data_IF_587387534975
#
_entry.id   IF_587387534975
#
_cell.length_a   1.000
_cell.length_b   1.000
_cell.length_c   1.000
_cell.angle_alpha   90.00
_cell.angle_beta   90.00
_cell.angle_gamma   90.00
#
_symmetry.space_group_name_H-M   'P 1'
#
loop_
_entity.id
_entity.type
_entity.pdbx_description
1 polymer ?
#
# COMPACT_ATOMS: atom_id res chain seq x y z
N UNK A 1 -25.91 30.00 -6.10
CA UNK A 1 -27.01 29.09 -5.41
C UNK A 1 -26.85 27.56 -5.71
N UNK A 2 -26.24 27.04 -4.73
CA UNK A 2 -26.06 25.50 -4.35
C UNK A 2 -27.48 24.65 -4.01
N UNK A 3 -28.03 24.38 -5.51
CA UNK A 3 -29.27 23.72 -5.28
C UNK A 3 -29.44 23.06 -4.13
N UNK A 4 -30.56 22.70 -2.89
CA UNK A 4 -31.32 22.15 -1.90
C UNK A 4 -31.29 20.61 -2.40
N UNK A 5 -31.13 19.96 -1.01
CA UNK A 5 -30.83 18.30 -0.98
C UNK A 5 -32.36 17.83 -1.95
N UNK A 6 -32.24 17.94 -3.06
CA UNK A 6 -32.48 16.71 -4.23
C UNK A 6 -32.40 14.91 -3.59
N UNK A 7 -32.86 14.50 -2.79
CA UNK A 7 -33.03 13.08 -2.38
C UNK A 7 -32.09 12.53 -3.58
N UNK A 8 -30.75 12.07 -3.57
CA UNK A 8 -30.27 11.25 -5.03
C UNK A 8 -31.14 9.78 -4.87
N UNK A 9 -31.75 9.86 -6.12
CA UNK A 9 -32.60 8.63 -6.92
C UNK A 9 -31.33 7.64 -7.30
N UNK A 10 -31.86 6.79 -6.76
CA UNK A 10 -30.91 5.13 -6.95
C UNK A 10 -31.93 4.63 -7.85
N UNK A 11 -31.28 4.29 -8.80
CA UNK A 11 -31.75 3.28 -10.12
C UNK A 11 -31.07 2.30 -10.02
N UNK A 12 -31.47 1.37 -10.78
CA UNK A 12 -30.78 0.15 -11.79
C UNK A 12 -29.41 0.55 -12.53
N UNK A 13 -28.93 -0.79 -12.66
CA UNK A 13 -28.06 -0.75 -13.68
C UNK A 13 -28.27 0.11 -15.15
N UNK A 14 -29.14 -0.51 -15.49
CA UNK A 14 -30.18 -0.37 -16.65
C UNK A 14 -29.87 1.03 -17.32
N UNK A 15 -30.69 1.99 -15.86
CA UNK A 15 -31.35 3.19 -16.37
C UNK A 15 -29.87 3.79 -15.93
N UNK A 16 -29.58 3.70 -14.98
CA UNK A 16 -27.86 4.21 -14.77
C UNK A 16 -27.08 4.29 -15.60
N UNK A 17 -26.59 3.30 -16.67
CA UNK A 17 -26.01 3.18 -17.88
C UNK A 17 -26.72 4.01 -19.06
N UNK A 18 -28.02 4.44 -18.90
CA UNK A 18 -28.77 5.11 -19.77
C UNK A 18 -28.36 6.62 -19.86
N UNK A 19 -28.35 6.90 -18.34
CA UNK A 19 -28.30 8.38 -17.81
C UNK A 19 -26.66 8.88 -18.03
N UNK A 20 -25.79 7.53 -17.63
CA UNK A 20 -24.48 8.18 -18.47
C UNK A 20 -23.92 8.28 -19.80
N UNK A 21 -24.42 7.54 -21.02
CA UNK A 21 -24.67 7.60 -21.69
C UNK A 21 -24.99 8.94 -22.28
N UNK A 22 -26.11 9.36 -22.04
CA UNK A 22 -26.56 10.94 -21.77
C UNK A 22 -26.09 11.80 -21.60
N UNK A 23 -25.03 11.90 -20.78
CA UNK A 23 -24.13 13.17 -20.48
C UNK A 23 -23.15 13.21 -21.09
N UNK A 24 -22.96 14.58 -21.55
CA UNK A 24 -21.54 15.00 -22.51
C UNK A 24 -20.37 14.98 -21.37
N UNK A 25 -20.83 15.19 -20.37
CA UNK A 25 -19.46 15.24 -19.54
C UNK A 25 -18.62 14.63 -19.20
N UNK A 26 -17.24 14.45 -18.89
CA UNK A 26 -16.29 13.39 -18.88
C UNK A 26 -16.17 12.59 -17.47
N UNK A 27 -16.24 13.29 -16.14
CA UNK A 27 -16.57 13.17 -14.88
C UNK A 27 -17.76 12.99 -14.57
N UNK A 28 -18.33 12.45 -12.98
CA UNK A 28 -19.43 12.25 -12.08
C UNK A 28 -18.97 11.68 -11.21
N UNK A 29 -20.03 12.33 -10.28
CA UNK A 29 -20.11 11.64 -9.16
C UNK A 29 -21.24 10.42 -8.34
N UNK A 30 -20.76 9.17 -8.11
CA UNK A 30 -21.94 8.06 -8.08
C UNK A 30 -21.86 7.73 -6.71
N UNK A 31 -23.04 7.20 -5.75
CA UNK A 31 -23.24 6.44 -4.94
C UNK A 31 -23.51 5.30 -5.04
N UNK A 32 -22.83 3.84 -4.35
CA UNK A 32 -23.44 2.92 -4.33
C UNK A 32 -24.62 3.16 -3.18
N UNK A 33 -25.94 1.80 -3.48
CA UNK A 33 -26.89 1.65 -2.23
C UNK A 33 -26.85 0.14 -2.42
N UNK A 34 -27.54 -0.19 -0.89
CA UNK A 34 -28.15 -1.48 -1.13
C UNK A 34 -29.03 -1.80 -1.62
N UNK A 35 -29.65 -2.62 -1.71
CA UNK A 35 -31.44 -2.64 -2.34
C UNK A 35 -32.75 -1.89 -1.91
N UNK A 36 -32.33 -2.02 -0.82
CA UNK A 36 -33.38 -0.67 -0.02
C UNK A 36 -32.94 0.87 -0.58
N UNK A 37 -31.86 1.61 -1.18
CA UNK A 37 -31.10 2.44 -1.58
C UNK A 37 -30.68 2.94 -0.08
N UNK A 38 -30.09 2.56 0.37
CA UNK A 38 -29.03 2.80 1.48
C UNK A 38 -27.93 2.81 0.88
N UNK A 39 -27.27 4.33 1.08
CA UNK A 39 -26.10 4.57 0.28
C UNK A 39 -24.79 3.74 1.68
N UNK A 40 -24.14 3.25 0.94
CA UNK A 40 -22.54 2.49 1.34
C UNK A 40 -21.14 2.51 0.44
N UNK A 41 -21.51 3.40 -0.52
CA UNK A 41 -20.23 3.92 -0.79
C UNK A 41 -20.50 5.33 -1.91
N UNK A 42 -19.51 6.12 -1.91
CA UNK A 42 -19.45 7.31 -2.56
C UNK A 42 -18.28 7.31 -3.21
N UNK A 43 -17.96 7.53 -4.92
CA UNK A 43 -16.60 7.36 -5.69
C UNK A 43 -16.87 9.18 -7.06
N UNK A 44 -16.15 9.05 -7.09
CA UNK A 44 -15.61 10.23 -8.61
C UNK A 44 -15.08 8.98 -9.53
N UNK A 45 -15.16 9.13 -10.80
CA UNK A 45 -15.11 8.52 -12.62
C UNK A 45 -15.67 8.70 -13.76
N UNK A 46 -14.97 8.59 -14.63
CA UNK A 46 -15.66 8.57 -15.68
C UNK A 46 -15.79 7.08 -16.40
N UNK A 47 -16.64 7.16 -18.01
CA UNK A 47 -16.85 6.10 -18.30
C UNK A 47 -17.73 4.95 -17.31
N UNK A 48 -16.84 3.64 -17.24
CA UNK A 48 -17.92 2.58 -16.73
C UNK A 48 -17.40 3.01 -15.49
N UNK A 49 -16.94 3.36 -14.65
CA UNK A 49 -16.33 3.12 -13.19
C UNK A 49 -17.01 2.88 -12.33
N UNK A 50 -18.28 3.48 -12.02
CA UNK A 50 -19.31 3.09 -11.15
C UNK A 50 -19.82 1.48 -11.27
N UNK A 51 -19.76 0.75 -12.28
CA UNK A 51 -19.56 -0.60 -12.52
C UNK A 51 -18.75 -1.42 -12.36
N UNK A 52 -17.57 -0.80 -12.41
CA UNK A 52 -16.65 -1.92 -12.27
C UNK A 52 -16.11 -2.36 -10.80
N UNK A 53 -16.76 -1.62 -9.36
CA UNK A 53 -16.84 -1.89 -8.30
C UNK A 53 -17.56 -3.34 -8.29
N UNK A 54 -18.61 -3.91 -9.06
CA UNK A 54 -19.59 -5.22 -8.86
C UNK A 54 -18.24 -6.44 -9.76
N UNK A 55 -17.96 -5.92 -10.63
CA UNK A 55 -17.24 -6.79 -11.60
C UNK A 55 -15.57 -7.22 -10.75
N UNK A 56 -15.16 -6.34 -10.12
CA UNK A 56 -14.24 -6.33 -9.23
C UNK A 56 -14.33 -7.10 -7.99
N UNK A 57 -15.57 -7.19 -7.48
CA UNK A 57 -16.18 -8.15 -6.05
C UNK A 57 -15.99 -9.40 -6.84
N UNK A 58 -16.40 -9.64 -8.12
CA UNK A 58 -16.80 -11.39 -8.83
C UNK A 58 -15.42 -11.69 -8.80
N UNK A 59 -14.46 -11.19 -9.58
CA UNK A 59 -13.47 -11.25 -10.20
C UNK A 59 -12.28 -11.44 -9.11
N UNK A 60 -12.30 -10.71 -8.03
CA UNK A 60 -11.14 -10.77 -7.14
C UNK A 60 -11.08 -11.41 -6.06
N UNK A 61 -9.88 -12.27 -5.63
CA UNK A 61 -9.90 -12.86 -3.87
C UNK A 61 -9.96 -11.61 -2.70
N UNK A 62 -9.45 -10.13 -3.32
CA UNK A 62 -8.95 -9.34 -2.54
C UNK A 62 -10.41 -9.24 -1.61
N UNK A 63 -10.12 -8.65 0.00
CA UNK A 63 -10.75 -8.31 0.67
C UNK A 63 -11.04 -6.86 1.10
N UNK A 64 -12.37 -6.40 1.43
CA UNK A 64 -12.59 -4.86 1.43
C UNK A 64 -13.82 -4.52 2.29
N UNK A 65 -14.26 -3.32 3.20
CA UNK A 65 -15.82 -3.78 3.27
C UNK A 65 -16.49 -3.18 2.35
N UNK A 66 -15.97 -2.66 1.42
CA UNK A 66 -16.73 -2.16 0.28
C UNK A 66 -17.22 -3.67 -0.42
N UNK A 67 -16.06 -4.67 -1.22
CA UNK A 67 -16.16 -5.41 -1.75
C UNK A 67 -16.93 -6.64 -1.13
N UNK A 68 -16.62 -6.62 0.28
CA UNK A 68 -17.74 -7.75 1.13
C UNK A 68 -18.76 -7.00 0.80
N UNK A 69 -19.44 -6.25 1.45
CA UNK A 69 -20.90 -5.74 1.45
C UNK A 69 -21.29 -5.86 -0.30
N UNK A 70 -20.75 -5.95 -1.19
CA UNK A 70 -20.98 -5.77 -2.41
C UNK A 70 -21.47 -7.45 -2.69
N UNK A 71 -20.50 -7.77 -2.12
CA UNK A 71 -20.63 -9.46 -2.22
C UNK A 71 -21.62 -10.43 -1.69
N UNK A 72 -22.00 -9.73 -0.34
CA UNK A 72 -22.86 -9.97 0.65
C UNK A 72 -24.60 -9.94 -0.30
N UNK A 73 -24.84 -8.66 -0.73
CA UNK A 73 -25.77 -8.39 -1.55
C UNK A 73 -26.13 -9.45 -2.59
N UNK A 74 -24.91 -9.34 -3.25
CA UNK A 74 -25.32 -9.99 -4.55
C UNK A 74 -25.64 -11.81 -4.08
N UNK A 75 -24.94 -12.52 -2.87
CA UNK A 75 -24.80 -13.49 -2.25
C UNK A 75 -26.60 -13.65 -2.19
N UNK A 76 -27.30 -13.20 -1.73
CA UNK A 76 -28.49 -12.99 -1.59
C UNK A 76 -29.44 -12.75 -2.16
N UNK A 77 -28.75 -12.50 -3.48
CA UNK A 77 -30.06 -12.53 -5.30
C UNK A 77 -30.38 -10.87 -4.65
N UNK A 78 -30.07 -10.05 -3.98
CA UNK A 78 -29.78 -8.71 -4.26
C UNK A 78 -29.22 -7.90 -5.43
N UNK A 79 -29.72 -6.78 -5.62
CA UNK A 79 -29.11 -5.61 -6.84
C UNK A 79 -28.39 -4.52 -6.08
N UNK A 80 -27.22 -4.15 -7.01
CA UNK A 80 -27.07 -2.85 -6.45
C UNK A 80 -27.69 -1.90 -6.58
N UNK A 81 -27.99 -0.73 -6.24
CA UNK A 81 -28.74 0.27 -6.81
C UNK A 81 -27.07 1.72 -6.91
N UNK A 82 -27.57 2.33 -7.84
CA UNK A 82 -26.67 3.23 -8.47
C UNK A 82 -27.21 4.48 -8.35
N UNK A 83 -26.53 5.73 -8.32
CA UNK A 83 -27.21 7.27 -8.09
C UNK A 83 -25.82 7.86 -8.63
N UNK A 84 -26.55 8.72 -9.36
CA UNK A 84 -25.25 9.78 -9.90
C UNK A 84 -25.34 11.09 -9.50
N UNK A 85 -24.75 11.64 -8.57
CA UNK A 85 -24.78 12.94 -8.04
C UNK A 85 -24.75 14.01 -8.83
N UNK A 86 -23.36 14.41 -9.77
CA UNK A 86 -23.41 15.03 -10.51
C UNK A 86 -22.58 14.90 -11.54
N UNK A 87 -22.38 15.33 -12.02
CA UNK A 87 -21.22 15.12 -13.77
C UNK A 87 -20.38 17.06 -14.11
N UNK A 88 -19.22 16.51 -14.55
CA UNK A 88 -18.65 17.34 -14.47
C UNK A 88 -18.14 17.11 -16.01
N UNK A 89 -16.83 18.76 -15.93
CA UNK A 89 -16.18 18.53 -17.53
C UNK A 89 -14.46 18.76 -16.66
N UNK A 90 -14.37 19.57 -15.61
CA UNK A 90 -13.32 18.88 -14.68
C UNK A 90 -13.39 18.37 -13.28
N UNK A 91 -12.40 17.39 -13.44
CA UNK A 91 -12.16 16.64 -12.04
C UNK A 91 -12.32 17.27 -10.81
N UNK A 92 -11.20 18.05 -10.71
CA UNK A 92 -11.50 19.08 -9.62
C UNK A 92 -12.53 19.69 -9.03
N UNK A 93 -13.64 19.55 -9.88
CA UNK A 93 -15.33 19.77 -9.35
C UNK A 93 -16.03 19.15 -8.56
N UNK A 94 -15.58 17.41 -9.39
CA UNK A 94 -15.92 16.08 -9.04
C UNK A 94 -15.23 15.90 -7.72
N UNK A 95 -14.23 16.23 -7.22
CA UNK A 95 -13.62 15.50 -6.44
C UNK A 95 -14.01 16.37 -5.20
N UNK A 96 -14.49 17.57 -5.35
CA UNK A 96 -15.31 18.74 -4.32
C UNK A 96 -15.97 17.86 -4.11
N UNK A 97 -17.08 17.44 -4.84
CA UNK A 97 -18.05 16.92 -4.44
C UNK A 97 -18.21 15.08 -3.38
N UNK A 98 -17.01 15.33 -4.57
CA UNK A 98 -17.37 13.77 -3.71
C UNK A 98 -16.82 13.30 -2.29
N UNK A 99 -15.66 14.66 -1.75
CA UNK A 99 -15.01 14.89 -0.62
C UNK A 99 -16.64 15.16 0.42
N UNK A 100 -17.75 16.48 -0.25
CA UNK A 100 -18.61 17.27 0.40
C UNK A 100 -19.66 15.93 0.53
N UNK A 101 -19.59 15.27 -0.14
CA UNK A 101 -20.65 13.86 0.15
C UNK A 101 -20.36 12.72 1.20
N UNK A 102 -18.69 12.76 1.06
CA UNK A 102 -18.55 11.41 2.28
C UNK A 102 -18.44 11.96 3.70
N UNK A 103 -18.24 13.60 3.88
CA UNK A 103 -18.18 14.29 4.79
C UNK A 103 -19.92 14.17 5.33
N UNK A 104 -20.96 14.85 4.23
CA UNK A 104 -21.60 14.83 4.83
C UNK A 104 -22.58 13.45 5.07
N UNK A 105 -22.45 12.12 4.58
CA UNK A 105 -23.46 11.03 4.96
C UNK A 105 -22.23 10.31 6.17
N UNK A 106 -21.48 10.49 6.01
CA UNK A 106 -20.42 9.84 7.02
C UNK A 106 -20.08 8.45 7.00
N UNK A 107 -18.69 8.33 7.65
CA UNK A 107 -17.63 7.01 7.03
C UNK A 107 -18.24 6.25 8.67
N UNK A 108 -18.37 4.59 8.37
CA UNK A 108 -18.78 3.60 9.08
C UNK A 108 -17.20 3.80 9.68
N UNK A 109 -16.40 3.45 9.56
CA UNK A 109 -15.16 3.17 10.25
C UNK A 109 -14.59 4.25 11.19
N UNK A 110 -15.20 5.50 11.13
CA UNK A 110 -15.34 6.74 12.01
C UNK A 110 -16.55 6.64 12.97
N UNK A 111 -17.98 6.06 12.77
CA UNK A 111 -18.59 5.97 13.21
C UNK A 111 -19.89 7.25 12.94
N UNK A 112 -19.58 7.49 12.17
CA UNK A 112 -20.30 8.63 11.92
C UNK A 112 -21.38 8.66 10.66
N UNK A 113 -21.10 7.03 9.67
CA UNK A 113 -22.54 6.88 9.03
C UNK A 113 -22.23 5.65 8.12
N UNK A 114 -22.91 5.54 7.21
CA UNK A 114 -23.05 4.31 6.87
C UNK A 114 -21.79 3.67 5.82
N UNK A 115 -21.02 4.99 5.19
CA UNK A 115 -20.18 4.68 4.21
C UNK A 115 -18.83 3.85 3.98
N UNK A 116 -19.14 2.75 3.57
CA UNK A 116 -17.64 1.88 3.49
C UNK A 116 -16.40 2.25 2.66
N UNK A 117 -16.35 3.82 2.56
CA UNK A 117 -15.24 4.56 1.82
C UNK A 117 -14.00 4.52 3.23
N UNK A 118 -12.92 4.72 2.45
CA UNK A 118 -11.52 4.13 3.52
C UNK A 118 -10.87 5.64 3.56
N UNK A 119 -11.07 6.67 2.96
CA UNK A 119 -10.15 7.69 3.10
C UNK A 119 -11.29 9.35 3.11
N UNK A 120 -11.18 10.06 3.36
CA UNK A 120 -12.01 11.52 3.03
C UNK A 120 -12.50 11.74 1.56
N UNK A 121 -12.05 11.03 0.86
CA UNK A 121 -12.15 11.60 -0.78
C UNK A 121 -11.23 12.32 -1.69
N UNK A 122 -10.90 11.73 -2.49
CA UNK A 122 -10.10 12.86 -3.28
C UNK A 122 -8.66 11.59 -3.53
N UNK A 123 -7.45 12.58 -4.33
CA UNK A 123 -6.15 11.97 -5.41
C UNK A 123 -5.60 11.33 -3.95
N UNK A 124 -5.79 10.17 -3.84
CA UNK A 124 -4.45 8.96 -3.03
C UNK A 124 -4.93 9.11 -1.47
N UNK A 125 -4.04 8.29 -0.99
CA UNK A 125 -4.63 8.13 0.25
C UNK A 125 -4.09 9.32 1.49
N UNK A 126 -5.28 10.39 1.14
CA UNK A 126 -5.48 11.52 2.10
C UNK A 126 -6.15 11.42 3.07
N UNK A 127 -5.85 11.18 4.43
CA UNK A 127 -6.56 10.54 5.45
C UNK A 127 -7.40 9.11 5.84
N UNK A 128 -6.58 8.16 5.21
CA UNK A 128 -6.79 6.23 5.99
C UNK A 128 -7.38 6.62 7.61
N UNK A 129 -8.66 6.54 7.30
CA UNK A 129 -8.92 6.01 9.25
C UNK A 129 -8.03 5.44 10.06
N UNK A 130 -8.46 5.77 10.99
CA UNK A 130 -7.22 5.45 12.28
C UNK A 130 -7.11 3.42 12.07
N UNK A 131 -8.33 2.70 12.09
CA UNK A 131 -8.62 1.87 11.56
C UNK A 131 -7.88 0.89 10.35
N UNK A 132 -7.57 2.21 9.37
CA UNK A 132 -6.79 1.61 8.03
C UNK A 132 -5.14 2.07 8.41
N UNK A 133 -5.07 3.15 8.96
CA UNK A 133 -3.81 3.61 9.43
C UNK A 133 -3.32 2.29 10.69
N UNK A 134 -4.24 1.86 11.99
CA UNK A 134 -4.02 0.61 12.35
C UNK A 134 -3.63 -0.62 12.08
N UNK A 135 -4.38 -0.77 11.33
CA UNK A 135 -4.28 -1.79 10.42
C UNK A 135 -3.14 -1.92 8.78
N UNK A 136 -2.26 -0.70 8.74
CA UNK A 136 -1.41 -0.33 8.40
C UNK A 136 -0.37 -0.35 8.83
N UNK A 137 -0.40 0.18 10.29
CA UNK A 137 0.56 -0.24 11.47
C UNK A 137 0.40 -1.44 11.54
N UNK A 138 -0.71 -2.71 12.21
CA UNK A 138 -0.88 -3.84 12.60
C UNK A 138 0.15 -4.69 11.07
N UNK A 139 0.05 -4.41 9.91
CA UNK A 139 0.58 -5.08 9.07
C UNK A 139 2.10 -4.81 8.81
N UNK A 140 2.62 -3.03 9.19
CA UNK A 140 4.25 -2.63 9.23
C UNK A 140 4.75 -2.76 10.27
N UNK A 141 4.25 -2.41 11.16
CA UNK A 141 4.45 -2.16 13.14
C UNK A 141 3.62 -3.41 13.93
N UNK A 142 3.83 -4.57 13.50
CA UNK A 142 3.61 -5.47 14.43
C UNK A 142 4.21 -5.13 15.16
N UNK A 143 4.18 -4.24 16.48
CA UNK A 143 4.27 -4.31 17.98
C UNK A 143 3.76 -4.81 18.83
N UNK A 144 3.41 -6.13 19.08
CA UNK A 144 5.14 -6.64 20.33
C UNK A 144 4.67 -8.02 20.85
N UNK A 145 4.18 -8.64 20.08
CA UNK A 145 3.94 -9.83 20.88
C UNK A 145 4.64 -11.15 20.29
N UNK A 146 5.70 -10.78 19.08
CA UNK A 146 6.19 -11.74 18.30
C UNK A 146 8.09 -11.80 19.25
N UNK A 147 8.36 -12.62 19.29
CA UNK A 147 9.63 -12.61 20.10
C UNK A 147 10.83 -12.36 18.74
N UNK A 148 10.28 -12.83 17.69
CA UNK A 148 11.10 -12.58 16.43
C UNK A 148 11.12 -11.33 15.83
N UNK A 149 9.94 -10.62 15.98
CA UNK A 149 9.90 -9.53 15.72
C UNK A 149 10.76 -8.51 16.39
N UNK A 150 10.35 -8.97 17.95
CA UNK A 150 11.65 -8.20 18.68
C UNK A 150 13.07 -8.05 18.72
N UNK A 151 13.36 -9.56 18.57
CA UNK A 151 14.63 -9.42 17.91
C UNK A 151 15.63 -8.84 16.55
N UNK A 152 14.63 -8.84 15.23
CA UNK A 152 14.45 -7.83 14.27
C UNK A 152 14.99 -6.65 14.70
N UNK A 153 13.66 -5.75 15.75
CA UNK A 153 13.72 -4.52 15.60
C UNK A 153 14.67 -4.47 16.07
N UNK A 154 15.25 -4.62 17.59
CA UNK A 154 16.35 -4.36 18.39
C UNK A 154 17.54 -4.14 17.59
N UNK A 155 17.81 -5.96 16.54
CA UNK A 155 19.22 -5.45 15.85
C UNK A 155 19.01 -4.64 14.68
N UNK A 156 17.77 -4.07 13.84
CA UNK A 156 17.62 -3.32 13.05
C UNK A 156 17.61 -1.59 13.82
N UNK A 157 17.46 -1.12 15.27
CA UNK A 157 17.50 -0.11 15.70
C UNK A 157 19.15 0.51 16.33
N UNK A 158 19.61 -0.77 16.71
CA UNK A 158 21.55 -0.79 17.06
C UNK A 158 22.12 0.02 15.88
N UNK A 159 21.73 -0.36 14.33
CA UNK A 159 22.56 0.44 13.38
C UNK A 159 22.66 2.01 13.20
N UNK A 160 21.32 2.11 13.57
CA UNK A 160 21.10 3.81 13.26
C UNK A 160 19.70 4.25 14.34
N UNK A 161 19.00 3.70 14.88
CA UNK A 161 18.03 3.88 15.67
C UNK A 161 16.87 3.54 15.21
N UNK A 162 15.75 3.60 16.03
CA UNK A 162 14.66 2.79 15.53
C UNK A 162 14.05 3.38 14.23
N UNK A 163 13.24 2.50 13.99
CA UNK A 163 12.72 2.83 12.41
C UNK A 163 10.96 2.32 12.67
N UNK A 164 9.98 2.99 12.20
CA UNK A 164 8.80 2.44 11.94
C UNK A 164 8.91 1.54 11.31
N UNK A 165 8.40 0.95 10.23
CA UNK A 165 8.94 -0.16 9.51
C UNK A 165 9.93 -0.92 8.83
N UNK A 166 10.44 -1.80 9.73
CA UNK A 166 11.60 -2.42 9.52
C UNK A 166 11.11 -3.50 8.43
N UNK A 167 11.84 -3.74 7.07
CA UNK A 167 11.67 -4.55 6.34
C UNK A 167 12.45 -5.43 6.40
N UNK A 168 12.66 -6.47 6.95
CA UNK A 168 12.87 -7.64 6.87
C UNK A 168 12.03 -8.46 7.96
N UNK A 169 12.00 -9.71 7.49
CA UNK A 169 10.88 -10.32 8.10
C UNK A 169 11.38 -11.88 8.55
N UNK A 170 11.09 -12.85 9.73
CA UNK A 170 11.11 -13.95 9.70
C UNK A 170 10.36 -14.70 8.74
N UNK A 171 11.60 -16.03 8.18
CA UNK A 171 11.16 -17.02 6.96
C UNK A 171 9.55 -17.71 7.13
N UNK A 172 9.40 -17.61 8.13
CA UNK A 172 8.07 -18.35 8.74
C UNK A 172 6.47 -17.37 8.15
N UNK A 173 6.97 -16.18 7.76
CA UNK A 173 5.85 -14.92 7.81
C UNK A 173 5.49 -14.97 6.78
N UNK A 174 5.97 -14.71 5.41
CA UNK A 174 5.82 -14.49 4.12
C UNK A 174 6.49 -15.21 3.35
N UNK A 175 5.32 -15.31 1.99
CA UNK A 175 5.55 -16.19 0.46
C UNK A 175 6.82 -15.11 -0.07
N UNK A 176 7.81 -15.57 0.06
CA UNK A 176 9.12 -15.00 -0.84
C UNK A 176 9.10 -15.22 -2.10
N UNK A 177 9.09 -14.04 -2.59
CA UNK A 177 8.93 -14.21 -4.02
C UNK A 177 10.16 -13.98 -5.02
N UNK A 178 10.57 -14.05 -6.21
CA UNK A 178 11.80 -13.39 -6.89
C UNK A 178 11.84 -12.13 -7.27
N UNK A 179 12.98 -11.37 -6.49
CA UNK A 179 13.46 -10.23 -6.60
C UNK A 179 13.33 -9.67 -8.33
N UNK A 180 12.99 -8.84 -8.53
CA UNK A 180 13.06 -7.80 -9.51
C UNK A 180 12.98 -5.88 -9.43
N UNK A 181 12.84 -5.20 -10.24
CA UNK A 181 12.54 -3.82 -10.01
C UNK A 181 11.61 -3.04 -9.42
N UNK A 182 10.92 -2.85 -9.10
CA UNK A 182 9.95 -2.21 -8.95
C UNK A 182 9.08 -1.23 -10.03
N UNK A 183 7.96 -1.28 -10.73
CA UNK A 183 7.82 -0.80 -11.18
C UNK A 183 7.75 1.29 -11.70
N UNK A 184 7.49 1.28 -9.79
CA UNK A 184 7.17 2.67 -9.53
C UNK A 184 8.71 3.42 -9.46
N UNK A 185 8.46 4.86 -10.07
CA UNK A 185 9.64 5.51 -9.71
C UNK A 185 9.83 6.07 -8.01
N UNK A 186 11.26 5.21 -7.45
CA UNK A 186 11.77 5.27 -6.37
C UNK A 186 12.70 6.06 -6.31
N UNK A 187 12.56 7.09 -4.89
CA UNK A 187 13.94 7.24 -4.72
C UNK A 187 14.58 6.47 -3.38
N UNK A 188 16.39 6.70 -3.51
CA UNK A 188 16.96 6.15 -2.37
C UNK A 188 16.29 6.71 -0.51
N UNK A 189 15.79 5.65 0.08
CA UNK A 189 15.58 5.76 1.03
C UNK A 189 16.27 5.27 2.43
N UNK A 190 16.50 6.22 3.51
CA UNK A 190 17.27 5.59 4.41
C UNK A 190 16.99 4.05 5.15
N UNK A 191 15.39 3.36 5.23
CA UNK A 191 15.56 2.47 5.84
C UNK A 191 15.58 1.32 4.45
N UNK A 192 16.34 1.36 3.41
CA UNK A 192 16.76 0.61 1.94
C UNK A 192 18.41 0.31 2.62
N UNK A 193 19.08 1.44 2.66
CA UNK A 193 20.49 1.40 2.64
C UNK A 193 20.78 0.68 4.31
N UNK A 194 19.57 0.94 5.43
CA UNK A 194 19.98 0.19 6.85
C UNK A 194 19.88 -1.41 6.45
N UNK A 195 19.08 -1.63 5.77
CA UNK A 195 18.47 -3.15 5.55
C UNK A 195 19.38 -4.08 4.63
N UNK A 196 20.46 -3.50 3.71
CA UNK A 196 21.88 -3.17 3.09
C UNK A 196 22.48 -3.31 4.30
N UNK A 197 22.79 -2.32 5.39
CA UNK A 197 24.06 -2.62 6.40
C UNK A 197 23.52 -3.64 7.36
N UNK A 198 22.02 -3.71 7.86
CA UNK A 198 22.04 -5.20 8.55
C UNK A 198 22.29 -6.28 8.34
N UNK A 199 21.47 -6.68 6.56
CA UNK A 199 22.37 -7.69 6.07
C UNK A 199 23.88 -7.86 6.28
N UNK A 200 24.39 -6.69 5.06
CA UNK A 200 25.98 -6.89 5.69
C UNK A 200 26.87 -7.59 6.87
N UNK A 201 26.17 -6.47 7.89
CA UNK A 201 26.56 -7.03 9.46
C UNK A 201 26.19 -8.20 9.69
N UNK A 202 25.01 -8.48 9.50
CA UNK A 202 24.62 -10.20 9.95
C UNK A 202 24.94 -10.89 9.37
N UNK A 203 25.46 -11.39 8.28
CA UNK A 203 26.79 -12.16 7.02
C UNK A 203 28.27 -11.85 7.23
N UNK A 204 28.40 -10.87 8.17
CA UNK A 204 30.28 -10.30 8.24
C UNK A 204 30.57 -9.87 6.98
N UNK A 205 30.26 -9.38 6.22
CA UNK A 205 30.55 -8.73 4.47
C UNK A 205 30.96 -7.48 4.66
N UNK A 206 32.10 -7.24 4.05
CA UNK A 206 32.40 -5.72 3.61
C UNK A 206 31.62 -5.34 2.47
N UNK A 207 30.93 -3.97 2.94
CA UNK A 207 30.50 -3.01 2.01
C UNK A 207 31.30 -2.42 1.08
N UNK A 208 31.79 -3.13 -0.07
CA UNK A 208 32.24 -3.28 -1.59
C UNK A 208 31.78 -2.79 -2.55
N UNK A 209 31.95 -1.94 -3.31
CA UNK A 209 30.89 -2.40 -5.13
C UNK A 209 31.13 -3.63 -5.66
N UNK A 210 29.83 -4.27 -5.54
CA UNK A 210 30.46 -5.12 -6.48
C UNK A 210 29.83 -6.53 -5.67
N UNK A 211 30.32 -6.16 -4.11
CA UNK A 211 29.87 -7.11 -3.39
C UNK A 211 28.66 -7.89 -3.26
N UNK A 212 28.19 -8.83 -3.21
CA UNK A 212 26.72 -9.50 -3.30
C UNK A 212 25.94 -9.71 -2.05
N UNK A 213 25.27 -9.06 -1.56
CA UNK A 213 24.38 -8.42 -0.28
C UNK A 213 23.03 -9.80 -0.44
N UNK A 214 23.53 -10.26 0.46
CA UNK A 214 22.54 -11.43 0.69
C UNK A 214 21.51 -10.94 1.25
N UNK A 215 20.07 -11.68 0.23
CA UNK A 215 18.73 -11.46 1.14
C UNK A 215 18.37 -11.83 2.66
N UNK A 216 18.81 -12.91 2.39
CA UNK A 216 18.95 -13.85 3.69
C UNK A 216 19.67 -13.48 4.82
N UNK A 217 19.68 -13.26 6.26
CA UNK A 217 19.90 -12.79 7.31
C UNK A 217 19.67 -13.94 8.44
N UNK A 218 20.92 -14.31 9.04
CA UNK A 218 20.83 -14.93 10.42
C UNK A 218 20.97 -13.85 11.85
N UNK A 219 19.94 -13.73 12.44
CA UNK A 219 20.15 -12.78 13.91
C UNK A 219 19.92 -13.75 15.17
N UNK A 220 20.55 -13.67 16.12
CA UNK A 220 20.36 -14.51 16.84
C UNK A 220 19.81 -16.31 16.81
N UNK A 221 20.27 -16.52 16.08
CA UNK A 221 20.00 -18.00 15.58
C UNK A 221 18.27 -18.20 14.78
N UNK A 222 17.61 -16.90 14.55
CA UNK A 222 16.38 -16.84 14.14
C UNK A 222 16.90 -16.43 12.16
N UNK A 223 16.38 -16.97 11.41
CA UNK A 223 16.37 -16.85 9.63
C UNK A 223 15.34 -15.85 9.80
N UNK A 224 16.02 -15.08 8.57
CA UNK A 224 15.72 -13.70 8.15
C UNK A 224 15.76 -13.29 6.82
N UNK A 225 14.40 -12.59 6.10
CA UNK A 225 14.82 -12.40 4.35
C UNK A 225 14.65 -10.85 4.78
N UNK A 226 14.97 -9.82 3.71
CA UNK A 226 14.50 -8.74 3.10
C UNK A 226 13.85 -8.81 2.31
N UNK A 227 12.41 -8.17 2.52
CA UNK A 227 10.98 -8.39 2.19
C UNK A 227 10.65 -8.27 0.86
N UNK A 228 9.69 -8.43 -0.09
CA UNK A 228 9.68 -8.54 -1.04
C UNK A 228 9.81 -7.15 -2.34
N UNK A 229 8.91 -6.38 -1.16
CA UNK A 229 8.70 -4.74 -1.50
C UNK A 229 10.31 -3.85 -1.23
N UNK A 230 10.57 -3.70 -0.33
CA UNK A 230 12.01 -3.25 -0.13
C UNK A 230 13.02 -3.85 -0.95
N UNK A 231 12.86 -5.31 -1.10
CA UNK A 231 14.14 -5.40 -2.48
C UNK A 231 13.66 -5.03 -3.39
N UNK A 232 12.65 -5.03 -4.41
CA UNK A 232 12.28 -4.92 -5.38
C UNK A 232 12.35 -3.00 -5.55
N UNK A 233 12.27 -2.45 -4.58
CA UNK A 233 12.49 -0.87 -4.19
C UNK A 233 14.01 -0.37 -4.56
N UNK A 234 14.87 -1.02 -3.66
CA UNK A 234 16.21 -1.01 -3.55
C UNK A 234 17.12 -1.36 -5.01
N UNK A 235 16.40 -2.75 -5.47
CA UNK A 235 17.03 -2.36 -7.09
C UNK A 235 16.37 -1.09 -8.05
N UNK A 236 14.95 -1.08 -8.12
CA UNK A 236 14.80 0.03 -8.95
C UNK A 236 15.53 1.43 -8.09
N UNK A 237 15.69 1.62 -6.81
CA UNK A 237 16.44 2.78 -6.95
C UNK A 237 17.69 3.17 -7.28
N UNK A 238 18.25 2.38 -7.65
CA UNK A 238 19.42 1.98 -7.87
C UNK A 238 20.85 1.32 -6.30
N UNK A 239 20.43 0.97 -5.60
CA UNK A 239 21.23 0.83 -4.15
C UNK A 239 21.85 -0.22 -4.60
N UNK A 240 21.08 -1.61 -5.10
CA UNK A 240 21.74 -2.78 -5.73
C UNK A 240 21.05 -3.25 -6.40
N UNK A 241 21.90 -4.07 -7.44
CA UNK A 241 21.57 -4.40 -8.41
C UNK A 241 20.80 -6.00 -8.66
N UNK A 242 19.95 -5.86 -9.61
CA UNK A 242 19.19 -7.31 -9.64
C UNK A 242 19.81 -8.62 -9.23
N UNK A 243 18.89 -9.42 -8.43
CA UNK A 243 19.87 -11.02 -8.11
C UNK A 243 20.07 -11.89 -9.61
N UNK A 244 20.91 -12.89 -9.55
CA UNK A 244 21.09 -13.61 -10.30
C UNK A 244 19.98 -14.18 -11.46
N UNK A 245 19.29 -14.57 -12.38
CA UNK A 245 18.06 -15.16 -12.64
C UNK A 245 18.03 -16.56 -12.04
N UNK A 246 17.08 -17.27 -11.98
CA UNK A 246 16.49 -18.45 -11.38
C UNK A 246 17.52 -18.79 -9.88
N UNK A 247 17.84 -18.01 -8.91
CA UNK A 247 18.02 -17.96 -7.58
C UNK A 247 16.52 -18.52 -7.05
N UNK A 248 16.94 -19.41 -5.95
CA UNK A 248 15.90 -19.39 -5.03
C UNK A 248 15.63 -17.97 -4.00
N UNK A 249 14.67 -18.05 -3.60
CA UNK A 249 14.23 -16.13 -3.08
C UNK A 249 14.85 -16.07 -1.88
N UNK A 250 15.74 -17.27 -1.33
CA UNK A 250 15.78 -17.72 0.19
C UNK A 250 17.41 -17.25 0.01
N UNK A 251 18.36 -17.58 -1.14
CA UNK A 251 19.39 -17.68 -1.59
C UNK A 251 19.76 -16.14 -2.45
N UNK A 252 18.79 -15.13 -2.82
CA UNK A 252 19.33 -14.29 -3.86
C UNK A 252 20.60 -13.62 -3.14
N UNK A 253 21.14 -13.13 -3.61
CA UNK A 253 21.93 -12.07 -3.43
C UNK A 253 21.97 -10.68 -4.53
N UNK A 254 22.29 -9.53 -3.61
CA UNK A 254 21.57 -8.55 -4.69
C UNK A 254 23.17 -7.70 -4.74
N UNK A 255 23.73 -7.48 -5.89
CA UNK A 255 25.22 -6.83 -5.63
C UNK A 255 25.18 -5.25 -5.37
N UNK A 256 25.81 -4.94 -4.48
CA UNK A 256 26.43 -3.36 -3.99
C UNK A 256 26.21 -2.78 -5.28
N UNK A 257 25.74 -1.52 -5.23
CA UNK A 257 26.42 -0.19 -6.82
C UNK A 257 27.18 0.50 -5.95
N UNK A 258 27.51 1.65 -6.83
CA UNK A 258 28.57 2.60 -6.64
C UNK A 258 27.43 3.87 -5.50
N UNK A 259 26.68 3.60 -6.42
CA UNK A 259 25.62 4.29 -5.73
C UNK A 259 25.03 4.06 -4.29
N UNK A 260 24.84 3.12 -4.06
CA UNK A 260 24.40 2.05 -3.20
C UNK A 260 25.46 2.34 -1.79
N UNK A 261 26.57 2.24 -2.19
CA UNK A 261 27.86 2.71 -1.45
C UNK A 261 27.69 4.17 -0.82
N UNK A 262 27.42 4.52 -1.53
CA UNK A 262 27.63 6.24 -1.73
C UNK A 262 26.54 7.13 -0.30
N UNK A 263 25.51 6.20 -0.54
CA UNK A 263 24.30 6.20 -0.29
C UNK A 263 24.34 6.03 1.44
N UNK A 264 24.90 4.81 1.51
CA UNK A 264 25.12 4.21 2.92
C UNK A 264 25.75 5.31 3.86
N UNK A 265 26.93 5.49 3.43
CA UNK A 265 28.34 6.37 3.92
C UNK A 265 27.47 7.41 4.41
N UNK A 266 26.83 8.24 3.62
CA UNK A 266 25.88 9.38 3.99
C UNK A 266 25.05 9.47 4.73
N UNK A 267 24.32 8.18 4.87
CA UNK A 267 23.47 8.30 5.96
C UNK A 267 23.99 7.24 7.40
N UNK A 268 24.69 6.83 7.39
CA UNK A 268 25.15 6.56 9.13
C UNK A 268 26.37 6.96 9.42
N UNK A 269 27.18 7.20 8.28
CA UNK A 269 28.96 8.04 7.92
C UNK A 269 29.92 6.71 8.67
N UNK A 270 31.26 7.46 8.08
CA UNK A 270 32.17 6.39 8.09
C UNK A 270 32.40 5.69 9.52
N UNK A 271 32.83 6.21 10.56
CA UNK A 271 32.99 5.57 11.73
C UNK A 271 31.65 4.51 12.65
N UNK A 272 30.60 4.94 12.33
CA UNK A 272 29.81 4.02 12.67
C UNK A 272 29.68 2.44 11.57
N UNK A 273 29.92 2.40 10.17
CA UNK A 273 30.10 1.59 10.03
C UNK A 273 31.24 0.54 9.47
N UNK A 274 32.34 1.74 10.05
CA UNK A 274 33.39 0.68 10.75
C UNK A 274 33.25 -0.18 12.26
N UNK A 275 32.40 0.81 12.91
CA UNK A 275 31.96 -0.21 14.43
C UNK A 275 31.06 -1.50 14.02
N UNK A 276 30.09 -0.97 13.49
CA UNK A 276 29.05 -2.27 12.81
C UNK A 276 30.08 -3.52 12.51
N UNK A 277 31.48 -3.50 11.58
CA UNK A 277 32.34 -4.31 11.03
C UNK A 277 31.62 -4.83 9.24
N UNK A 278 31.27 -3.56 8.90
CA UNK A 278 31.12 -3.67 7.61
C UNK A 278 31.46 -2.29 6.48
N UNK A 279 32.35 -1.71 7.15
CA UNK A 279 33.60 -0.87 6.43
C UNK A 279 34.83 -1.19 7.25
N UNK A 280 35.74 -0.99 6.25
CA UNK A 280 37.14 -1.16 6.94
C UNK A 280 37.86 0.18 7.07
N UNK A 281 38.89 0.14 8.58
CA UNK A 281 38.78 1.43 8.78
C UNK A 281 39.58 3.13 8.45
#
# INVERSE_FOLDING_TARGET
MIAETDTLAFADRTETRARLNASASRYYVYLLGTPDGQPFYVGKGCGDRVFQHEAEARGTLRRSHKLNLIRKILRTGGELRYALAAFFDDESDAHRLERGLIRRIGRHDLGTGPLTNQTDGGEGTANPSEESRQRRLASLGGEADDPDRRVVNAFFAEIGGPQPSVPIKPVAWKKFEPLYPSIKTINPQERMAKAIVASAAANGIMLVPGTPIPRRLTIRGGEYLIENGCGREMIKAGLVGPPKPGAHPRDETMPLTRLGLSYIRRSFGEPRLVELGVLDP
#
